data_IF_161064392645
#
_entry.id   IF_161064392645
#
_cell.length_a   1.000
_cell.length_b   1.000
_cell.length_c   1.000
_cell.angle_alpha   90.00
_cell.angle_beta   90.00
_cell.angle_gamma   90.00
#
_symmetry.space_group_name_H-M   'P 1'
#
loop_
_entity.id
_entity.type
_entity.pdbx_description
1 polymer ?
#
# COMPACT_ATOMS: atom_id res chain seq x y z
N UNK A 1 -7.84 -8.62 -29.35
CA UNK A 1 -7.42 -8.15 -28.39
C UNK A 1 -8.11 -6.23 -28.81
N UNK A 2 -8.47 -5.75 -27.54
CA UNK A 2 -9.23 -4.22 -27.89
C UNK A 2 -7.75 -3.38 -28.32
N UNK A 3 -8.09 -2.52 -28.95
CA UNK A 3 -7.08 -1.26 -28.86
C UNK A 3 -6.34 -0.84 -28.07
N UNK A 4 -7.05 -0.57 -26.97
CA UNK A 4 -6.94 0.19 -25.63
C UNK A 4 -5.73 -0.83 -24.86
N UNK A 5 -6.07 -2.34 -24.88
CA UNK A 5 -5.22 -3.13 -24.89
C UNK A 5 -3.82 -3.18 -24.78
N UNK A 6 -3.76 -3.10 -26.51
CA UNK A 6 -2.77 -3.31 -27.25
C UNK A 6 -1.73 -2.33 -26.47
N UNK A 7 -2.55 -0.99 -26.36
CA UNK A 7 -1.22 0.13 -26.21
C UNK A 7 -0.80 -0.03 -24.92
N UNK A 8 -1.90 -0.16 -24.40
CA UNK A 8 -1.28 -0.91 -22.49
C UNK A 8 -0.27 -1.34 -22.39
N UNK A 9 -0.16 -2.67 -22.77
CA UNK A 9 1.28 -3.73 -23.16
C UNK A 9 2.01 -2.97 -23.66
N UNK A 10 1.78 -2.67 -25.01
CA UNK A 10 3.17 -1.91 -25.88
C UNK A 10 3.71 -0.54 -24.60
N UNK A 11 2.97 0.52 -24.02
CA UNK A 11 3.50 0.98 -23.45
C UNK A 11 4.40 0.74 -22.03
N UNK A 12 3.85 -0.62 -21.44
CA UNK A 12 4.98 -1.00 -20.06
C UNK A 12 5.95 -1.84 -20.63
N UNK A 13 5.40 -2.00 -22.13
CA UNK A 13 6.97 -3.09 -22.60
C UNK A 13 8.09 -1.80 -23.05
N UNK A 14 7.66 -0.94 -23.41
CA UNK A 14 8.70 0.06 -24.24
C UNK A 14 9.16 0.56 -23.06
N UNK A 15 8.52 1.12 -21.69
CA UNK A 15 9.09 1.79 -20.54
C UNK A 15 10.21 0.78 -19.79
N UNK A 16 9.58 -0.34 -20.19
CA UNK A 16 10.54 -1.83 -19.66
C UNK A 16 9.94 -1.98 -18.21
N UNK A 17 8.61 -1.03 -18.14
CA UNK A 17 7.88 -1.94 -16.58
C UNK A 17 7.67 -3.42 -16.80
N UNK A 18 7.13 -3.77 -17.96
CA UNK A 18 6.67 -5.54 -18.23
C UNK A 18 8.00 -6.19 -18.76
N UNK A 19 8.52 -6.95 -17.67
CA UNK A 19 9.37 -8.49 -17.94
C UNK A 19 8.58 -9.41 -19.07
N UNK A 20 9.23 -9.78 -20.28
CA UNK A 20 9.36 -10.54 -20.80
C UNK A 20 8.78 -12.08 -20.14
N UNK A 21 9.15 -11.88 -19.02
CA UNK A 21 8.00 -13.48 -19.02
C UNK A 21 6.41 -12.90 -18.38
N UNK A 22 6.41 -11.85 -18.41
CA UNK A 22 5.35 -11.86 -18.07
C UNK A 22 4.26 -11.29 -19.35
N UNK A 23 5.18 -10.72 -20.21
CA UNK A 23 4.51 -9.95 -21.70
C UNK A 23 3.14 -11.16 -21.96
N UNK A 24 3.20 -12.36 -21.65
CA UNK A 24 2.34 -13.54 -22.71
C UNK A 24 0.92 -13.47 -21.84
N UNK A 25 1.16 -13.48 -20.52
CA UNK A 25 0.09 -12.68 -19.25
C UNK A 25 -0.74 -11.54 -19.45
N UNK A 26 0.39 -10.48 -19.11
CA UNK A 26 -0.32 -9.26 -19.51
C UNK A 26 -1.39 -9.07 -21.53
N UNK A 27 -0.96 -10.01 -22.17
CA UNK A 27 -1.43 -9.62 -23.49
C UNK A 27 -2.90 -10.44 -23.63
N UNK A 28 -2.63 -11.59 -22.91
CA UNK A 28 -3.71 -12.59 -22.90
C UNK A 28 -5.11 -12.41 -21.62
N UNK A 29 -4.62 -11.81 -20.73
CA UNK A 29 -5.53 -11.31 -19.70
C UNK A 29 -6.12 -10.10 -19.75
N UNK A 30 -7.53 -10.15 -20.16
CA UNK A 30 -7.76 -8.61 -20.51
C UNK A 30 -8.65 -8.18 -19.41
N UNK A 31 -7.69 -6.86 -18.74
CA UNK A 31 -8.05 -6.39 -17.49
C UNK A 31 -9.50 -5.76 -17.25
N UNK A 32 -10.47 -5.14 -18.32
CA UNK A 32 -11.53 -4.87 -18.52
C UNK A 32 -12.24 -5.84 -17.86
N UNK A 33 -11.96 -7.47 -18.04
CA UNK A 33 -13.41 -8.46 -17.62
C UNK A 33 -13.11 -8.43 -16.49
N UNK A 34 -11.99 -8.30 -15.74
CA UNK A 34 -12.07 -8.05 -14.04
C UNK A 34 -12.71 -6.52 -13.42
N UNK A 35 -13.06 -5.45 -13.94
CA UNK A 35 -13.50 -4.33 -13.75
C UNK A 35 -15.19 -4.24 -13.63
N UNK A 36 -15.70 -4.19 -12.59
CA UNK A 36 -17.19 -3.26 -12.23
C UNK A 36 -16.87 -2.43 -13.35
N UNK A 37 -18.55 -2.47 -14.15
CA UNK A 37 -19.28 -1.38 -14.69
C UNK A 37 -19.11 0.16 -14.27
N UNK A 38 -18.72 0.47 -13.29
CA UNK A 38 -18.64 2.05 -12.48
C UNK A 38 -17.29 1.29 -12.11
N UNK A 39 -16.52 2.19 -12.14
CA UNK A 39 -15.14 2.90 -11.35
C UNK A 39 -14.99 4.25 -11.45
N UNK A 40 -13.87 4.51 -10.74
CA UNK A 40 -13.26 5.90 -10.58
C UNK A 40 -12.05 6.24 -10.57
N UNK A 41 -11.73 7.43 -11.06
CA UNK A 41 -10.04 7.02 -11.35
C UNK A 41 -9.22 8.16 -10.03
N UNK A 42 -8.08 8.16 -9.87
CA UNK A 42 -7.39 8.72 -8.87
C UNK A 42 -7.62 10.51 -8.22
N UNK A 43 -8.34 11.12 -9.54
CA UNK A 43 -8.58 12.38 -9.71
C UNK A 43 -10.13 12.62 -9.47
N UNK A 44 -11.41 11.37 -8.77
CA UNK A 44 -12.52 11.74 -8.51
C UNK A 44 -13.46 11.55 -9.57
N UNK A 45 -12.83 11.39 -11.31
CA UNK A 45 -13.26 11.15 -11.87
C UNK A 45 -13.96 9.48 -12.02
N UNK A 46 -15.69 9.80 -12.63
CA UNK A 46 -16.07 8.13 -11.97
C UNK A 46 -16.97 7.94 -13.44
N UNK A 47 -16.51 7.01 -14.45
CA UNK A 47 -17.30 6.30 -15.43
C UNK A 47 -18.19 5.37 -15.02
N UNK A 48 -19.27 5.21 -15.60
CA UNK A 48 -20.08 4.21 -15.72
C UNK A 48 -19.80 3.63 -17.30
N UNK A 49 -19.87 2.07 -17.32
CA UNK A 49 -19.41 1.69 -18.83
C UNK A 49 -20.48 1.66 -19.17
N UNK A 50 -21.86 1.51 -18.38
CA UNK A 50 -23.24 1.07 -19.42
C UNK A 50 -24.03 2.14 -19.02
N UNK A 51 -23.41 2.92 -19.11
CA UNK A 51 -24.08 4.58 -18.64
C UNK A 51 -25.14 5.34 -19.92
N UNK A 52 -25.61 6.34 -19.62
CA UNK A 52 -26.71 6.58 -20.78
C UNK A 52 -25.98 7.76 -21.51
N UNK A 53 -24.66 8.48 -21.44
CA UNK A 53 -23.80 9.20 -22.29
C UNK A 53 -23.26 8.58 -23.44
N UNK A 54 -23.42 9.13 -24.71
CA UNK A 54 -22.76 8.81 -25.89
C UNK A 54 -21.15 8.57 -25.71
N UNK A 55 -20.16 7.54 -25.43
CA UNK A 55 -18.93 7.02 -25.38
C UNK A 55 -18.43 7.25 -24.31
N UNK A 56 -19.41 6.94 -22.66
CA UNK A 56 -19.18 6.72 -21.22
C UNK A 56 -18.13 5.08 -21.75
N UNK A 57 -19.10 4.08 -22.27
CA UNK A 57 -18.36 2.91 -22.84
C UNK A 57 -16.94 2.89 -22.93
N UNK A 58 -16.72 3.78 -23.89
CA UNK A 58 -15.44 4.30 -24.48
C UNK A 58 -13.92 4.91 -23.45
N UNK A 59 -14.81 5.86 -22.83
CA UNK A 59 -13.93 6.36 -21.65
C UNK A 59 -13.57 5.50 -20.39
N UNK A 60 -14.36 4.33 -20.44
CA UNK A 60 -14.56 3.57 -19.25
C UNK A 60 -13.28 2.47 -19.60
N UNK A 61 -13.06 2.24 -20.87
CA UNK A 61 -12.03 1.23 -21.46
C UNK A 61 -11.02 2.13 -21.72
N UNK A 62 -10.65 3.23 -21.94
CA UNK A 62 -9.32 4.02 -21.74
C UNK A 62 -9.01 4.34 -20.32
N UNK A 63 -9.94 4.40 -19.20
CA UNK A 63 -9.64 4.37 -18.12
C UNK A 63 -9.17 2.86 -17.18
N UNK A 64 -9.98 2.22 -17.74
CA UNK A 64 -9.46 0.73 -17.40
C UNK A 64 -8.30 0.07 -18.15
N UNK A 65 -7.78 1.02 -19.09
CA UNK A 65 -6.68 0.24 -19.54
C UNK A 65 -5.04 1.57 -19.90
N UNK A 66 -5.65 2.68 -18.86
CA UNK A 66 -4.72 3.40 -18.41
C UNK A 66 -3.37 2.68 -17.09
N UNK A 67 -2.09 3.78 -17.12
CA UNK A 67 -1.48 3.12 -16.17
C UNK A 67 -1.96 3.75 -14.60
N UNK A 68 -3.58 3.64 -14.42
CA UNK A 68 -3.55 4.33 -13.19
C UNK A 68 -4.18 2.93 -12.37
N UNK A 69 -4.29 3.42 -10.81
CA UNK A 69 -5.41 2.58 -9.92
C UNK A 69 -6.64 3.02 -10.52
N UNK A 70 -7.39 2.12 -10.15
CA UNK A 70 -9.09 2.46 -10.60
C UNK A 70 -10.20 1.93 -9.89
N UNK A 71 -10.70 2.58 -8.64
CA UNK A 71 -10.67 2.77 -7.38
C UNK A 71 -12.42 1.22 -7.52
N UNK A 72 -12.66 0.57 -7.04
CA UNK A 72 -13.71 -0.21 -7.73
C UNK A 72 -15.06 -0.71 -6.67
N UNK A 73 -14.58 -0.06 -5.48
CA UNK A 73 -15.77 -0.19 -4.26
C UNK A 73 -15.20 0.99 -3.52
N UNK A 74 -15.91 1.70 -2.30
CA UNK A 74 -15.73 2.29 -1.29
C UNK A 74 -16.62 1.76 -0.17
N UNK A 75 -16.38 2.37 1.38
CA UNK A 75 -16.77 2.46 2.17
C UNK A 75 -17.57 0.56 2.46
N UNK A 76 -16.29 -0.10 2.24
CA UNK A 76 -16.64 -1.42 2.08
C UNK A 76 -17.94 -2.19 1.52
N UNK A 77 -18.46 -1.28 0.47
CA UNK A 77 -19.60 -2.27 -0.52
C UNK A 77 -21.02 -1.42 0.51
N UNK A 78 -20.56 -0.91 1.30
CA UNK A 78 -22.52 -1.06 2.17
C UNK A 78 -23.09 0.35 1.99
N UNK A 79 -22.54 1.05 1.11
CA UNK A 79 -23.07 2.45 0.40
C UNK A 79 -23.55 3.34 1.44
N UNK A 80 -23.20 3.28 2.53
CA UNK A 80 -23.12 4.30 3.46
C UNK A 80 -21.65 4.95 3.86
N UNK A 81 -21.29 6.15 3.56
CA UNK A 81 -19.92 6.64 4.25
C UNK A 81 -19.50 7.68 3.83
N UNK A 82 -17.96 8.06 3.69
CA UNK A 82 -17.64 9.08 3.12
C UNK A 82 -16.76 9.31 1.44
N UNK A 83 -17.07 7.81 0.86
CA UNK A 83 -16.74 7.28 -0.14
C UNK A 83 -15.10 6.74 -0.02
N UNK A 84 -14.53 6.55 1.17
CA UNK A 84 -13.31 6.14 1.41
C UNK A 84 -13.19 4.82 0.16
N UNK A 85 -12.02 4.83 -0.45
CA UNK A 85 -12.02 3.71 -1.27
C UNK A 85 -11.09 2.35 -0.35
N UNK A 86 -12.05 1.35 -0.50
CA UNK A 86 -11.85 -0.08 0.03
C UNK A 86 -11.71 -1.50 -0.87
N UNK A 87 -11.64 -0.93 -2.25
CA UNK A 87 -11.37 -1.98 -3.23
C UNK A 87 -10.45 -1.45 -4.48
N UNK A 88 -9.68 -1.33 -5.30
CA UNK A 88 -9.19 -0.67 -6.16
C UNK A 88 -8.38 -1.68 -7.60
N UNK A 89 -8.68 -1.67 -8.34
CA UNK A 89 -7.83 -2.31 -9.48
C UNK A 89 -6.28 -1.66 -9.48
N UNK A 90 -5.60 -2.11 -9.14
CA UNK A 90 -4.08 -1.41 -9.14
C UNK A 90 -3.44 -1.05 -10.31
N UNK A 91 -2.70 -0.47 -10.26
CA UNK A 91 -1.93 0.59 -11.26
C UNK A 91 -0.92 -0.64 -12.49
N UNK A 92 -1.05 -0.86 -13.69
CA UNK A 92 -0.33 -2.01 -14.49
C UNK A 92 0.80 -2.69 -13.73
N UNK A 93 1.94 -1.44 -14.32
CA UNK A 93 3.16 -0.90 -14.15
C UNK A 93 3.62 -1.86 -12.31
N UNK A 94 2.49 -1.24 -11.35
CA UNK A 94 2.57 -1.52 -10.54
C UNK A 94 2.91 -2.99 -10.24
N UNK A 95 1.66 -3.56 -10.49
CA UNK A 95 1.24 -4.93 -10.69
C UNK A 95 2.47 -5.55 -11.36
N UNK A 96 3.17 -5.17 -12.50
CA UNK A 96 4.13 -5.68 -13.30
C UNK A 96 5.08 -6.35 -12.75
N UNK A 97 5.63 -4.90 -12.39
CA UNK A 97 6.99 -4.87 -11.03
C UNK A 97 6.65 -5.74 -9.76
N UNK A 98 5.70 -6.06 -9.31
CA UNK A 98 5.31 -6.81 -8.04
C UNK A 98 5.30 -8.24 -8.58
N UNK A 99 4.53 -8.54 -9.45
CA UNK A 99 5.29 -9.92 -10.17
C UNK A 99 6.60 -10.63 -11.15
N UNK A 100 7.53 -9.43 -11.56
CA UNK A 100 8.71 -9.58 -11.64
C UNK A 100 9.23 -9.77 -10.57
N UNK A 101 9.46 -8.96 -9.41
CA UNK A 101 10.15 -9.60 -7.97
C UNK A 101 9.97 -10.85 -7.00
N UNK A 102 8.21 -11.22 -7.44
CA UNK A 102 7.52 -12.21 -7.03
C UNK A 102 8.40 -13.66 -7.68
N UNK A 103 8.96 -12.99 -8.65
CA UNK A 103 10.15 -14.40 -9.09
C UNK A 103 9.27 -15.88 -8.98
N UNK A 104 8.29 -15.77 -9.93
CA UNK A 104 7.93 -17.37 -10.03
C UNK A 104 7.98 -18.15 -11.25
N UNK A 105 7.80 -19.44 -10.94
CA UNK A 105 8.00 -20.61 -11.87
C UNK A 105 7.40 -21.37 -11.92
N UNK A 106 7.01 -22.30 -13.53
CA UNK A 106 6.09 -22.81 -13.40
C UNK A 106 6.07 -24.02 -12.37
N UNK A 107 5.15 -24.74 -11.65
CA UNK A 107 4.96 -25.71 -10.69
C UNK A 107 4.89 -25.20 -9.31
N UNK A 108 5.35 -23.66 -8.63
CA UNK A 108 4.94 -23.27 -7.92
C UNK A 108 3.93 -22.70 -7.36
N UNK A 109 3.40 -22.62 -6.14
CA UNK A 109 2.17 -22.64 -5.45
C UNK A 109 2.09 -21.12 -4.89
N UNK A 110 1.87 -20.52 -5.27
CA UNK A 110 1.31 -18.86 -4.81
C UNK A 110 0.03 -18.74 -3.62
N UNK A 111 0.33 -18.02 -2.80
CA UNK A 111 -0.86 -17.24 -1.97
C UNK A 111 -0.79 -15.97 -2.23
N UNK A 112 -1.83 -15.16 -2.94
CA UNK A 112 -2.24 -14.05 -3.00
C UNK A 112 -2.84 -13.37 -1.55
N UNK A 113 -2.76 -12.52 -1.28
CA UNK A 113 -3.50 -11.73 -0.03
C UNK A 113 -4.35 -10.26 -0.54
N UNK A 114 -5.59 -10.48 -0.49
CA UNK A 114 -6.24 -9.30 -1.54
C UNK A 114 -6.63 -9.48 -2.53
N UNK A 115 -7.65 -10.53 -3.17
CA UNK A 115 -8.20 -10.79 -4.45
C UNK A 115 -8.80 -9.42 -5.40
N UNK A 116 -9.47 -8.68 -4.86
CA UNK A 116 -9.93 -7.97 -5.22
C UNK A 116 -10.97 -7.96 -6.31
N UNK A 117 -10.55 -7.80 -7.36
CA UNK A 117 -11.68 -7.66 -8.67
C UNK A 117 -10.80 -9.30 -9.31
N UNK A 118 -9.82 -9.51 -9.41
CA UNK A 118 -9.66 -11.07 -9.43
C UNK A 118 -8.08 -11.02 -10.56
N UNK A 119 -7.68 -9.69 -11.17
CA UNK A 119 -7.00 -9.40 -11.99
C UNK A 119 -5.38 -10.01 -12.21
N UNK A 120 -5.10 -9.73 -10.76
CA UNK A 120 -4.10 -10.08 -10.16
C UNK A 120 -4.02 -11.34 -10.58
N UNK A 121 -4.83 -12.19 -9.94
CA UNK A 121 -5.37 -13.75 -9.76
C UNK A 121 -5.24 -14.59 -11.13
N UNK A 122 -5.99 -13.68 -11.91
CA UNK A 122 -5.66 -14.34 -14.00
C UNK A 122 -4.45 -14.25 -14.46
N UNK A 123 -3.96 -13.03 -14.06
CA UNK A 123 -2.21 -13.34 -14.42
C UNK A 123 -1.42 -14.20 -13.88
N UNK A 124 -1.43 -14.47 -12.67
CA UNK A 124 -0.62 -15.66 -12.16
C UNK A 124 -1.26 -17.05 -12.26
N UNK A 125 -2.67 -16.87 -12.45
CA UNK A 125 -3.47 -18.33 -13.45
C UNK A 125 -2.80 -18.32 -14.42
N UNK A 126 -2.59 -17.48 -15.54
CA UNK A 126 -2.21 -17.75 -16.96
C UNK A 126 -0.86 -18.18 -17.00
N UNK A 127 0.48 -17.51 -15.53
CA UNK A 127 1.31 -18.21 -15.85
C UNK A 127 2.00 -19.40 -14.93
N UNK A 128 0.99 -19.60 -13.69
CA UNK A 128 1.31 -20.77 -13.55
C UNK A 128 0.25 -22.17 -13.43
N UNK A 129 -0.89 -21.78 -14.00
CA UNK A 129 -2.24 -22.79 -13.91
C UNK A 129 -3.14 -22.75 -12.85
N UNK A 130 -4.18 -22.18 -12.79
CA UNK A 130 -5.18 -21.60 -11.95
C UNK A 130 -5.00 -22.61 -10.24
N UNK A 131 -4.76 -24.13 -10.46
CA UNK A 131 -4.39 -24.78 -9.50
C UNK A 131 -3.53 -24.44 -8.61
N UNK A 132 -2.54 -23.59 -9.60
CA UNK A 132 -1.34 -23.23 -7.96
C UNK A 132 -1.31 -22.28 -7.45
N UNK A 133 -2.69 -21.38 -7.83
CA UNK A 133 -3.09 -19.86 -7.44
C UNK A 133 -4.36 -19.92 -6.34
N UNK A 134 -3.63 -19.93 -4.86
CA UNK A 134 -4.88 -19.26 -3.81
C UNK A 134 -4.75 -17.98 -3.93
N UNK A 135 -5.93 -17.53 -3.97
CA UNK A 135 -6.19 -15.72 -3.31
C UNK A 135 -7.40 -16.02 -2.51
N UNK A 136 -6.98 -15.03 -1.05
CA UNK A 136 -8.34 -14.79 -0.42
C UNK A 136 -9.07 -13.61 -0.17
N UNK A 137 -9.60 -12.98 -0.40
CA UNK A 137 -10.72 -11.96 -0.13
C UNK A 137 -11.33 -11.65 1.20
N UNK A 138 -11.21 -10.86 1.80
CA UNK A 138 -11.81 -10.67 2.98
C UNK A 138 -13.43 -10.77 2.85
N UNK A 139 -13.98 -10.05 1.89
CA UNK A 139 -14.53 -9.51 1.20
C UNK A 139 -15.66 -10.64 0.34
N UNK A 140 -17.09 -10.82 1.14
CA UNK A 140 -17.48 -12.17 0.20
C UNK A 140 -17.75 -11.56 -0.51
N UNK A 141 -18.82 -10.60 -0.98
CA UNK A 141 -19.14 -10.11 -2.31
C UNK A 141 -18.12 -9.87 -3.30
N UNK A 142 -16.92 -9.41 -2.62
CA UNK A 142 -16.05 -8.99 -3.85
C UNK A 142 -15.18 -10.64 -4.45
N UNK A 143 -14.82 -11.22 -3.31
CA UNK A 143 -14.29 -12.98 -3.46
C UNK A 143 -15.64 -13.43 -4.59
N UNK A 144 -16.84 -13.58 -4.75
CA UNK A 144 -17.72 -14.18 -5.34
C UNK A 144 -17.56 -13.56 -6.89
N UNK A 145 -17.48 -11.94 -6.84
CA UNK A 145 -17.35 -11.47 -8.14
C UNK A 145 -16.24 -11.61 -8.92
N UNK A 146 -15.18 -12.08 -7.88
CA UNK A 146 -14.09 -12.61 -8.34
C UNK A 146 -13.88 -13.79 -8.93
N UNK A 147 -14.17 -14.84 -8.58
CA UNK A 147 -14.38 -16.12 -8.66
C UNK A 147 -15.35 -16.15 -10.27
N UNK A 148 -16.40 -15.31 -10.37
CA UNK A 148 -17.70 -15.76 -11.43
C UNK A 148 -16.36 -15.21 -12.02
N UNK A 149 -15.87 -14.03 -12.21
CA UNK A 149 -14.96 -13.29 -13.28
C UNK A 149 -13.56 -14.30 -14.09
N UNK A 150 -13.27 -14.68 -12.92
CA UNK A 150 -11.90 -15.68 -12.97
C UNK A 150 -12.28 -16.50 -13.95
N UNK A 151 -13.22 -17.29 -13.68
CA UNK A 151 -14.15 -18.55 -14.47
C UNK A 151 -14.39 -17.96 -15.58
N UNK A 152 -14.93 -17.22 -15.98
CA UNK A 152 -15.12 -16.28 -17.36
C UNK A 152 -14.32 -16.18 -17.86
N UNK A 153 -13.13 -15.98 -17.51
CA UNK A 153 -12.01 -15.45 -18.65
C UNK A 153 -11.13 -17.31 -18.54
N UNK A 154 -11.88 -18.15 -17.97
CA UNK A 154 -11.02 -19.41 -18.56
C UNK A 154 -9.93 -19.86 -17.26
N UNK A 155 -9.84 -19.33 -15.93
CA UNK A 155 -8.56 -19.50 -14.58
C UNK A 155 -10.17 -19.81 -13.57
N UNK A 156 -9.14 -21.16 -12.94
CA UNK A 156 -9.47 -22.09 -12.18
C UNK A 156 -8.92 -21.63 -10.76
N UNK A 157 -8.51 -20.36 -10.59
CA UNK A 157 -7.90 -20.18 -9.22
C UNK A 157 -8.89 -20.29 -8.46
N UNK A 158 -8.09 -20.57 -6.84
CA UNK A 158 -8.98 -21.32 -5.83
C UNK A 158 -8.93 -19.92 -5.06
N UNK A 159 -10.35 -19.24 -5.30
CA UNK A 159 -10.80 -17.81 -4.31
C UNK A 159 -11.40 -18.23 -3.03
N UNK A 160 -10.95 -17.67 -1.80
CA UNK A 160 -11.24 -17.72 -0.82
C UNK A 160 -11.66 -16.92 0.07
N UNK A 161 -12.80 -16.96 0.55
CA UNK A 161 -13.85 -16.06 1.43
C UNK A 161 -12.65 -15.99 3.03
N UNK A 162 -11.95 -14.72 3.15
CA UNK A 162 -11.50 -15.29 4.92
C UNK A 162 -10.62 -14.23 4.66
N UNK A 163 -10.19 -13.77 6.38
CA UNK A 163 -9.06 -13.17 6.67
C UNK A 163 -7.77 -13.46 6.02
N UNK A 164 -7.16 -12.64 5.06
CA UNK A 164 -5.95 -13.02 4.21
C UNK A 164 -4.67 -12.91 5.62
N UNK A 165 -5.06 -12.31 6.35
CA UNK A 165 -3.80 -12.26 7.82
C UNK A 165 -3.46 -13.67 8.25
N UNK A 166 -4.64 -14.67 7.86
CA UNK A 166 -4.09 -15.85 8.37
C UNK A 166 -3.29 -16.80 7.43
N UNK A 167 -3.66 -16.26 6.15
CA UNK A 167 -3.33 -16.65 5.22
C UNK A 167 -4.47 -18.11 4.56
N UNK A 168 -3.68 -19.24 4.29
CA UNK A 168 -4.50 -20.45 4.01
C UNK A 168 -4.14 -21.59 4.20
N UNK A 169 -3.94 -22.40 5.36
CA UNK A 169 -2.98 -23.37 5.62
C UNK A 169 -3.75 -24.72 4.61
N UNK A 170 -5.27 -25.02 4.30
CA UNK A 170 -5.54 -25.83 3.57
C UNK A 170 -4.68 -26.38 2.29
N UNK A 171 -3.84 -25.30 2.26
CA UNK A 171 -3.40 -25.43 0.55
C UNK A 171 -1.36 -25.13 0.91
N UNK A 172 -1.16 -24.82 1.91
CA UNK A 172 -0.03 -24.49 1.98
C UNK A 172 0.82 -26.25 1.92
N UNK A 173 2.69 -25.88 2.21
CA UNK A 173 2.54 -24.73 1.76
C UNK A 173 3.12 -24.56 0.32
N UNK A 174 3.25 -22.92 0.86
CA UNK A 174 3.74 -21.71 -0.55
C UNK A 174 5.31 -21.55 -1.19
N UNK A 175 5.07 -21.72 -1.80
CA UNK A 175 6.42 -20.84 -2.80
C UNK A 175 6.63 -19.52 -2.67
N UNK A 176 5.49 -19.16 -2.90
CA UNK A 176 5.27 -17.55 -2.82
C UNK A 176 3.93 -17.03 -2.20
N UNK A 177 4.13 -15.85 -1.41
CA UNK A 177 3.16 -14.98 -0.87
C UNK A 177 3.35 -13.38 -1.38
N UNK A 178 2.14 -13.32 -1.93
CA UNK A 178 2.05 -11.90 -2.63
C UNK A 178 0.70 -11.55 -1.82
N UNK A 179 0.84 -10.28 -1.36
CA UNK A 179 -0.19 -9.07 -0.27
C UNK A 179 -0.43 -7.94 -1.99
N UNK A 180 -1.47 -7.94 -1.99
CA UNK A 180 -1.73 -6.54 -2.70
C UNK A 180 -2.60 -5.69 -2.05
N UNK A 181 -2.46 -6.14 -0.31
CA UNK A 181 -2.74 -4.65 0.55
C UNK A 181 -1.55 -4.76 1.47
N UNK A 182 -1.80 -3.17 1.96
CA UNK A 182 -0.76 -3.03 2.78
C UNK A 182 -0.36 -3.84 3.95
N UNK A 183 0.45 -3.84 4.91
CA UNK A 183 0.89 -4.29 6.32
C UNK A 183 1.73 -3.34 7.28
N UNK A 184 1.15 -3.03 8.40
CA UNK A 184 2.39 -2.52 8.93
C UNK A 184 2.90 -3.55 9.40
N UNK A 185 2.70 -4.90 10.19
CA UNK A 185 2.68 -6.22 10.57
C UNK A 185 2.61 -7.20 9.67
N UNK A 186 3.88 -8.14 9.24
CA UNK A 186 3.58 -8.77 8.52
C UNK A 186 3.22 -10.20 9.11
N UNK A 187 1.79 -10.52 8.74
CA UNK A 187 1.74 -11.93 9.56
C UNK A 187 2.40 -12.49 9.76
N UNK A 188 2.76 -13.55 11.01
CA UNK A 188 3.46 -14.37 10.92
C UNK A 188 3.09 -16.09 10.01
N UNK A 189 1.81 -16.37 9.73
CA UNK A 189 0.94 -17.33 9.20
C UNK A 189 1.46 -16.88 7.77
N UNK A 190 2.29 -16.04 7.17
CA UNK A 190 2.26 -16.10 5.84
C UNK A 190 3.59 -16.85 5.79
N UNK A 191 4.85 -16.43 6.83
CA UNK A 191 6.36 -16.89 7.15
C UNK A 191 5.94 -18.79 7.42
N UNK A 192 4.57 -19.06 8.23
CA UNK A 192 5.00 -20.36 9.29
C UNK A 192 4.19 -21.27 7.57
N UNK A 193 3.58 -20.47 6.69
CA UNK A 193 3.04 -21.07 5.29
C UNK A 193 3.67 -21.71 4.43
N UNK A 194 4.43 -21.25 4.17
CA UNK A 194 5.79 -20.95 3.32
C UNK A 194 6.95 -22.03 3.90
N UNK A 195 7.46 -22.22 2.66
CA UNK A 195 8.65 -23.34 2.46
C UNK A 195 9.46 -22.52 2.92
N UNK A 196 10.92 -23.34 3.73
CA UNK A 196 12.14 -22.46 3.40
C UNK A 196 12.69 -22.49 2.21
N UNK A 197 13.16 -21.34 1.65
CA UNK A 197 13.67 -20.70 0.66
C UNK A 197 12.48 -19.86 0.16
N UNK A 198 11.36 -20.04 0.54
CA UNK A 198 10.15 -18.99 -0.01
C UNK A 198 10.13 -17.86 -0.12
N UNK A 199 9.29 -17.03 -1.19
CA UNK A 199 9.32 -15.88 -1.12
C UNK A 199 8.35 -14.90 -0.69
N UNK A 200 8.05 -13.92 0.39
CA UNK A 200 6.99 -12.90 0.77
C UNK A 200 6.97 -11.22 -0.02
N UNK A 201 6.24 -11.23 -0.39
CA UNK A 201 6.53 -9.79 -1.66
C UNK A 201 4.87 -9.53 -0.71
N UNK A 202 5.15 -7.89 -0.09
CA UNK A 202 3.64 -6.97 0.35
C UNK A 202 3.97 -6.01 0.48
N UNK A 203 3.18 -4.94 0.32
CA UNK A 203 3.57 -3.40 0.63
C UNK A 203 3.77 -3.48 2.01
N UNK A 204 4.18 -2.59 2.96
CA UNK A 204 4.29 -2.43 4.03
C UNK A 204 4.53 -0.85 4.60
N UNK A 205 4.13 -0.74 5.43
CA UNK A 205 4.15 0.74 5.97
C UNK A 205 4.62 1.03 7.63
N UNK A 206 4.58 2.04 8.48
CA UNK A 206 3.35 2.67 9.63
C UNK A 206 2.46 3.74 9.45
N UNK A 207 1.94 3.72 10.68
CA UNK A 207 0.96 4.89 10.61
C UNK A 207 1.40 6.33 10.00
N UNK A 208 2.90 6.59 9.90
CA UNK A 208 3.16 7.97 9.23
C UNK A 208 3.44 7.98 8.11
N UNK A 209 4.17 6.55 7.56
CA UNK A 209 4.20 6.42 6.07
C UNK A 209 3.77 4.99 5.67
N UNK A 210 3.11 5.20 4.64
CA UNK A 210 3.02 3.87 3.62
C UNK A 210 3.50 4.15 2.36
N UNK A 211 4.23 2.96 2.11
CA UNK A 211 5.16 3.40 0.70
C UNK A 211 5.85 2.44 0.03
N UNK A 212 6.72 1.06 0.97
CA UNK A 212 7.59 0.70 0.92
C UNK A 212 6.57 -0.64 0.65
N UNK A 213 7.66 -1.56 -0.11
CA UNK A 213 8.05 -2.79 -0.46
C UNK A 213 8.74 -3.92 0.24
N UNK A 214 7.85 -4.54 1.00
CA UNK A 214 8.94 -5.82 1.84
C UNK A 214 9.11 -6.96 1.11
N UNK A 215 10.62 -6.82 0.72
CA UNK A 215 11.06 -8.35 -0.26
C UNK A 215 11.50 -9.34 1.09
N UNK A 216 11.12 -10.47 1.55
CA UNK A 216 11.23 -11.38 2.53
C UNK A 216 11.91 -12.64 1.75
N UNK A 217 12.62 -13.54 2.38
CA UNK A 217 13.10 -14.60 2.03
C UNK A 217 12.80 -15.49 3.45
N UNK A 218 12.43 -17.00 3.65
CA UNK A 218 11.81 -17.27 4.79
C UNK A 218 13.10 -18.25 4.30
N UNK A 219 13.64 -18.66 5.52
CA UNK A 219 14.72 -19.24 5.88
C UNK A 219 14.46 -20.82 6.99
N UNK A 220 15.41 -21.73 7.19
CA UNK A 220 15.08 -23.39 7.53
C UNK A 220 14.83 -22.69 9.38
N UNK A 221 15.13 -21.66 9.61
CA UNK A 221 14.93 -21.67 10.88
C UNK A 221 13.49 -20.96 11.32
N UNK A 222 12.35 -21.24 10.47
CA UNK A 222 11.24 -20.74 10.65
C UNK A 222 11.03 -18.84 10.99
N UNK A 223 12.35 -17.86 10.39
CA UNK A 223 12.03 -16.96 10.31
C UNK A 223 11.75 -16.44 8.71
N UNK A 224 11.76 -15.08 8.74
CA UNK A 224 11.55 -14.57 7.10
C UNK A 224 12.42 -13.14 7.37
N UNK A 225 12.95 -12.66 6.25
CA UNK A 225 14.34 -11.58 6.25
C UNK A 225 14.23 -11.29 4.52
N UNK A 226 14.96 -9.61 5.08
CA UNK A 226 14.96 -8.86 3.35
C UNK A 226 15.23 -7.46 3.72
N UNK A 227 15.04 -7.22 2.18
CA UNK A 227 15.02 -5.43 2.42
C UNK A 227 13.55 -4.87 1.70
N UNK A 228 13.40 -3.63 2.21
CA UNK A 228 12.76 -2.84 1.71
C UNK A 228 12.76 -2.47 -0.18
N UNK A 229 11.59 -2.47 -0.87
CA UNK A 229 12.08 -1.81 -2.31
C UNK A 229 10.95 -1.05 -2.63
N UNK A 230 11.28 -0.51 -3.88
CA UNK A 230 9.76 0.06 -3.99
C UNK A 230 9.32 1.16 -3.79
N UNK A 231 8.48 2.06 -4.25
CA UNK A 231 7.56 3.21 -4.18
C UNK A 231 6.31 2.65 -4.13
N UNK A 232 5.58 2.36 -3.58
CA UNK A 232 4.37 1.69 -3.96
C UNK A 232 3.13 1.60 -2.22
N UNK A 233 2.10 2.49 -3.14
CA UNK A 233 1.09 2.59 -1.37
C UNK A 233 -0.17 1.89 -2.19
N UNK A 234 -0.13 1.28 -0.88
CA UNK A 234 -1.80 0.00 -0.97
C UNK A 234 -2.65 0.50 0.05
N UNK A 235 -4.06 -0.59 0.17
CA UNK A 235 -4.84 0.04 0.71
C UNK A 235 -4.09 -0.96 2.09
N UNK A 236 -4.48 -0.33 3.08
CA UNK A 236 -4.10 -1.39 4.03
C UNK A 236 -5.05 -2.83 4.18
N UNK A 237 -4.47 -3.69 4.77
CA UNK A 237 -5.85 -4.89 5.54
C UNK A 237 -6.21 -4.38 6.78
N UNK A 238 -7.67 -5.19 6.82
CA UNK A 238 -8.99 -4.68 7.55
C UNK A 238 -8.43 -4.11 8.45
N UNK A 239 -7.88 -5.05 9.55
CA UNK A 239 -7.98 -5.07 10.54
C UNK A 239 -6.25 -4.43 11.33
N UNK A 240 -5.36 -3.71 10.24
CA UNK A 240 -4.42 -2.95 10.15
C UNK A 240 -4.84 -1.25 9.34
N UNK A 241 -6.08 -1.00 9.21
CA UNK A 241 -5.85 0.27 9.06
C UNK A 241 -6.56 1.38 9.57
N UNK A 242 -5.44 2.40 9.61
CA UNK A 242 -5.27 3.61 10.64
C UNK A 242 -6.75 4.46 10.49
N UNK A 243 -7.25 4.75 11.89
CA UNK A 243 -8.08 5.65 12.13
C UNK A 243 -8.40 6.80 10.86
N UNK A 244 -9.50 6.95 10.60
CA UNK A 244 -9.99 8.03 9.96
C UNK A 244 -10.65 9.10 10.44
N UNK A 245 -10.49 10.76 10.26
CA UNK A 245 -10.46 11.74 10.46
C UNK A 245 -10.26 11.88 11.76
N UNK A 246 -8.76 11.72 12.00
CA UNK A 246 -8.11 12.04 12.96
C UNK A 246 -7.83 13.45 13.14
N UNK A 247 -7.50 14.22 12.22
CA UNK A 247 -7.32 15.32 12.70
C UNK A 247 -8.91 16.65 13.32
N UNK A 248 -9.96 15.64 12.33
CA UNK A 248 -11.39 16.47 13.55
C UNK A 248 -11.71 15.76 14.50
N UNK A 249 -11.21 14.88 15.01
CA UNK A 249 -11.87 14.12 15.90
C UNK A 249 -10.74 14.28 17.31
N UNK A 250 -9.57 14.98 16.83
CA UNK A 250 -7.87 14.92 18.07
C UNK A 250 -7.51 16.76 18.00
N UNK A 251 -7.70 17.30 16.54
CA UNK A 251 -7.17 18.56 16.89
C UNK A 251 -8.39 19.58 17.25
N UNK A 252 -8.27 19.87 18.38
CA UNK A 252 -9.46 20.93 19.02
C UNK A 252 -8.82 22.29 19.70
N UNK A 253 -8.12 23.53 18.68
CA UNK A 253 -7.25 24.13 19.47
C UNK A 253 -7.87 24.92 20.58
N UNK A 254 -9.11 25.21 20.18
CA UNK A 254 -10.19 26.42 20.69
C UNK A 254 -10.64 25.45 21.99
N UNK A 255 -10.40 24.33 22.22
CA UNK A 255 -10.93 23.20 23.79
C UNK A 255 -9.73 22.83 24.45
N UNK A 256 -8.64 23.10 23.90
CA UNK A 256 -7.28 22.21 24.31
C UNK A 256 -6.20 22.98 24.30
N UNK A 257 -5.13 22.86 25.72
CA UNK A 257 -4.28 23.51 25.94
C UNK A 257 -2.82 23.05 25.04
N UNK A 258 -2.53 23.91 24.52
CA UNK A 258 -1.10 23.74 23.64
C UNK A 258 0.17 24.61 24.00
N UNK A 259 1.24 24.34 23.54
CA UNK A 259 2.36 25.11 23.73
C UNK A 259 2.85 25.54 22.15
N UNK A 260 3.43 26.74 22.19
CA UNK A 260 3.32 27.38 20.90
C UNK A 260 4.75 27.53 20.85
N UNK A 261 5.35 27.36 19.26
CA UNK A 261 7.34 27.16 19.26
C UNK A 261 7.58 27.31 17.53
N UNK A 262 8.34 27.71 17.24
CA UNK A 262 8.56 28.52 15.90
C UNK A 262 9.96 27.28 15.22
N UNK A 263 9.81 26.35 14.23
CA UNK A 263 10.95 26.15 13.90
C UNK A 263 11.34 27.02 12.59
N UNK A 264 12.33 26.69 12.01
CA UNK A 264 12.79 26.61 10.20
C UNK A 264 12.55 25.80 9.32
N UNK A 265 12.27 24.38 10.09
CA UNK A 265 12.77 23.11 9.60
C UNK A 265 11.03 23.91 8.56
N UNK A 266 11.24 23.19 7.16
CA UNK A 266 10.45 23.06 6.26
C UNK A 266 9.84 22.16 6.01
N UNK A 267 8.28 21.87 6.19
CA UNK A 267 7.79 20.20 6.22
C UNK A 267 7.95 19.34 5.03
N UNK A 268 8.45 19.95 3.86
CA UNK A 268 8.67 19.32 2.65
C UNK A 268 10.14 18.32 2.84
N UNK A 269 11.04 18.85 3.50
CA UNK A 269 12.46 18.07 4.35
C UNK A 269 11.99 16.65 4.63
N UNK A 270 11.31 16.66 5.57
CA UNK A 270 11.35 15.98 6.09
C UNK A 270 9.81 14.53 6.29
N UNK A 271 8.94 15.23 5.45
CA UNK A 271 7.81 14.70 5.23
C UNK A 271 7.91 14.05 3.83
N UNK A 272 8.29 14.80 2.57
CA UNK A 272 8.09 14.67 1.67
C UNK A 272 8.84 13.85 0.56
N UNK A 273 10.39 13.90 1.43
CA UNK A 273 11.42 13.27 1.07
C UNK A 273 10.75 11.52 1.49
N UNK A 274 11.01 10.28 0.81
CA UNK A 274 10.47 9.53 0.43
C UNK A 274 11.02 8.42 2.29
N UNK A 275 12.59 8.60 1.82
CA UNK A 275 13.47 7.80 2.55
C UNK A 275 13.57 8.59 4.12
N UNK A 276 13.38 9.57 4.27
CA UNK A 276 13.22 10.72 5.34
C UNK A 276 11.86 10.37 6.38
N UNK A 277 10.38 10.68 5.53
CA UNK A 277 9.40 10.02 6.20
C UNK A 277 9.55 8.44 6.40
N UNK A 278 9.80 7.45 5.73
CA UNK A 278 9.67 6.16 5.88
C UNK A 278 10.56 5.95 7.32
N UNK A 279 12.04 6.64 7.10
CA UNK A 279 12.69 6.69 8.55
C UNK A 279 11.81 7.10 9.84
N UNK A 280 11.57 8.47 9.96
CA UNK A 280 10.85 8.90 10.85
C UNK A 280 9.61 8.07 11.30
N UNK A 281 8.86 7.36 10.08
CA UNK A 281 7.78 6.27 10.64
C UNK A 281 8.32 5.22 10.98
N UNK A 282 9.54 4.72 11.25
CA UNK A 282 10.09 3.67 12.33
C UNK A 282 10.60 3.97 13.74
N UNK A 283 10.29 5.52 13.56
CA UNK A 283 10.56 6.31 15.15
C UNK A 283 9.38 6.28 15.80
N UNK A 284 8.46 6.64 14.99
CA UNK A 284 7.36 7.53 15.54
C UNK A 284 5.56 6.22 14.48
N UNK A 285 6.22 5.15 14.70
CA UNK A 285 4.91 4.38 14.18
C UNK A 285 3.18 4.19 14.24
N UNK A 286 3.12 4.79 15.73
CA UNK A 286 1.89 4.95 15.40
C UNK A 286 1.24 6.33 15.35
N UNK A 287 1.67 7.29 14.90
CA UNK A 287 1.60 8.93 14.86
C UNK A 287 1.49 9.18 12.90
N UNK A 288 -0.10 9.62 12.95
CA UNK A 288 -0.44 10.02 11.24
C UNK A 288 -0.01 11.37 11.33
N UNK A 289 0.53 11.38 10.07
CA UNK A 289 0.63 12.94 9.51
C UNK A 289 -0.25 12.98 8.26
N UNK A 290 -1.19 14.56 8.36
CA UNK A 290 -1.87 14.93 7.25
C UNK A 290 -1.46 16.50 7.21
N UNK A 291 -2.05 16.44 5.76
CA UNK A 291 -1.51 17.81 5.24
C UNK A 291 -3.08 18.54 4.62
N UNK A 292 -3.34 19.38 5.21
CA UNK A 292 -4.04 20.08 5.04
C UNK A 292 -4.30 21.77 4.28
N UNK A 293 -4.52 21.56 2.73
CA UNK A 293 -3.79 23.11 1.89
C UNK A 293 -5.39 24.02 1.94
N UNK A 294 -4.81 25.11 2.43
CA UNK A 294 -6.31 26.16 2.16
C UNK A 294 -6.08 26.82 1.24
N UNK A 295 -6.87 27.44 0.55
CA UNK A 295 -7.30 27.62 -0.59
C UNK A 295 -6.89 28.91 -1.11
N UNK A 296 -5.65 29.67 -0.69
CA UNK A 296 -5.39 30.66 -1.16
C UNK A 296 -3.78 30.62 0.22
N UNK A 297 -3.24 31.09 -1.51
CA UNK A 297 -1.77 31.36 -1.53
C UNK A 297 -0.96 30.52 -0.69
N UNK A 298 -0.45 29.33 -1.10
CA UNK A 298 0.13 28.19 -0.73
C UNK A 298 0.12 28.03 0.35
N UNK A 299 -0.34 28.45 1.29
CA UNK A 299 -0.69 28.19 2.68
C UNK A 299 -0.94 26.43 2.74
N UNK A 300 -0.08 25.73 3.66
CA UNK A 300 -1.05 24.68 4.30
C UNK A 300 -0.65 24.16 6.13
N UNK A 301 -1.27 23.48 6.76
CA UNK A 301 -0.57 22.83 8.17
C UNK A 301 -0.54 21.46 7.63
N UNK A 302 0.82 21.05 8.60
CA UNK A 302 0.78 19.64 8.36
C UNK A 302 0.19 19.42 9.89
N UNK A 303 -0.47 18.39 9.71
CA UNK A 303 -0.60 17.60 11.44
C UNK A 303 -0.54 16.28 11.68
N UNK A 304 -0.01 15.89 12.78
CA UNK A 304 1.14 15.40 13.50
C UNK A 304 0.10 14.95 14.39
N UNK A 305 -0.83 13.22 14.36
CA UNK A 305 -1.89 12.81 15.09
C UNK A 305 -1.66 11.64 16.06
N UNK A 306 -1.10 11.17 17.35
CA UNK A 306 -0.73 10.01 17.61
C UNK A 306 -2.49 9.71 18.53
N UNK A 307 -3.28 9.14 17.77
CA UNK A 307 -4.74 8.60 18.31
C UNK A 307 -4.70 7.91 19.64
N UNK A 308 -3.46 7.09 19.75
CA UNK A 308 -3.40 6.38 21.36
C UNK A 308 -3.27 7.50 22.47
N UNK A 309 -2.75 8.52 22.45
CA UNK A 309 -2.46 9.16 23.79
C UNK A 309 -3.45 10.72 23.83
N UNK A 310 -3.45 10.76 22.12
CA UNK A 310 -4.53 12.21 21.96
C UNK A 310 -3.43 12.77 21.87
N UNK A 311 -2.76 13.13 21.82
CA UNK A 311 -1.53 13.95 21.38
C UNK A 311 -1.75 14.90 19.86
N UNK A 312 -1.43 15.82 19.39
CA UNK A 312 -1.33 16.69 18.33
C UNK A 312 -0.04 17.50 18.26
N UNK A 313 0.01 17.70 16.66
CA UNK A 313 0.63 18.54 16.63
C UNK A 313 0.35 19.72 15.18
N UNK A 314 0.32 20.59 15.19
CA UNK A 314 -0.24 21.69 13.89
C UNK A 314 0.97 22.57 13.27
N UNK A 315 1.32 22.11 12.60
CA UNK A 315 2.88 22.69 12.19
C UNK A 315 2.34 23.89 10.67
N UNK A 316 2.04 25.18 11.11
CA UNK A 316 1.22 26.08 9.54
C UNK A 316 2.77 26.70 9.05
N UNK A 317 2.47 26.26 7.77
CA UNK A 317 3.50 27.07 6.77
C UNK A 317 2.86 28.09 6.36
N UNK A 318 3.28 29.25 6.64
CA UNK A 318 2.89 30.62 5.71
C UNK A 318 4.12 31.00 4.59
N UNK A 319 4.08 30.94 3.27
CA UNK A 319 5.52 31.15 2.36
C UNK A 319 5.31 32.65 2.56
N UNK A 320 4.58 33.37 3.28
CA UNK A 320 4.98 34.97 4.09
C UNK A 320 5.83 34.98 5.29
N UNK A 321 5.93 34.19 5.76
CA UNK A 321 6.67 34.34 6.84
C UNK A 321 7.40 33.31 7.32
N UNK A 322 8.16 33.19 5.67
CA UNK A 322 9.60 31.98 6.07
C UNK A 322 10.52 32.34 6.73
N UNK A 323 10.88 34.28 6.51
CA UNK A 323 12.48 34.52 7.50
C UNK A 323 11.74 34.58 9.33
N UNK A 324 10.71 34.49 9.31
CA UNK A 324 10.53 34.44 10.98
C UNK A 324 10.19 33.18 11.56
N UNK A 325 10.17 31.76 10.42
CA UNK A 325 9.82 30.57 10.95
C UNK A 325 8.41 30.11 10.68
N UNK A 326 8.42 29.10 10.95
CA UNK A 326 6.87 28.45 10.94
C UNK A 326 6.49 28.47 12.45
N UNK A 327 5.35 28.52 12.69
CA UNK A 327 4.39 28.19 13.75
C UNK A 327 4.27 26.96 13.99
N UNK A 328 4.51 26.67 15.35
CA UNK A 328 4.33 24.91 15.87
C UNK A 328 3.36 25.00 17.00
N UNK A 329 1.92 24.11 17.05
CA UNK A 329 1.21 23.47 18.19
C UNK A 329 1.28 22.78 18.48
N UNK A 330 1.69 22.14 19.73
CA UNK A 330 1.82 20.98 19.87
C UNK A 330 0.76 20.94 21.88
N UNK A 331 -0.01 19.81 21.41
CA UNK A 331 -0.71 19.53 22.55
C UNK A 331 0.18 17.65 23.25
N UNK A 332 -0.88 17.52 24.68
CA UNK A 332 -0.93 16.06 24.76
C UNK A 332 0.28 15.74 25.58
N UNK A 333 0.64 14.57 26.12
CA UNK A 333 1.25 13.96 26.96
C UNK A 333 2.86 13.87 26.08
N UNK A 334 2.90 13.27 24.44
CA UNK A 334 3.86 13.06 23.38
C UNK A 334 3.82 14.90 22.98
N UNK A 335 5.32 14.84 22.66
CA UNK A 335 5.97 16.14 21.92
C UNK A 335 5.78 15.59 20.56
N UNK A 336 5.34 15.37 19.79
CA UNK A 336 5.00 14.84 18.45
C UNK A 336 6.20 15.95 17.24
N UNK A 337 6.02 17.03 17.59
CA UNK A 337 7.45 17.90 16.53
C UNK A 337 8.65 17.06 16.91
N UNK A 338 8.95 17.19 18.09
CA UNK A 338 10.59 17.24 18.48
C UNK A 338 10.62 15.77 18.33
N UNK A 339 9.71 14.69 18.49
CA UNK A 339 10.45 13.83 18.21
C UNK A 339 10.46 13.85 16.53
N UNK A 340 9.51 14.18 15.58
CA UNK A 340 9.75 14.26 14.17
C UNK A 340 10.93 15.19 14.08
N UNK A 341 11.61 15.72 15.04
CA UNK A 341 12.75 16.43 14.64
C UNK A 341 13.81 15.68 15.02
N UNK A 342 14.05 15.23 15.98
CA UNK A 342 14.91 14.05 16.93
C UNK A 342 14.94 12.90 16.00
N UNK A 343 13.68 12.56 14.92
CA UNK A 343 14.20 10.92 13.92
C UNK A 343 14.93 11.70 12.60
N UNK A 344 14.50 12.69 12.70
CA UNK A 344 14.96 13.91 11.20
C UNK A 344 16.04 13.71 11.33
N UNK A 345 17.38 14.72 12.33
CA UNK A 345 17.94 14.47 12.60
C UNK A 345 18.73 13.43 13.02
N UNK A 346 18.49 12.51 13.76
CA UNK A 346 18.79 10.80 13.67
C UNK A 346 19.36 10.38 12.22
N UNK A 347 18.44 10.50 10.84
CA UNK A 347 18.24 10.04 10.08
C UNK A 347 19.28 10.70 8.80
N UNK A 348 19.60 12.38 9.54
CA UNK A 348 20.47 13.22 8.40
C UNK A 348 22.05 12.80 9.37
N UNK A 349 22.04 11.59 10.55
CA UNK A 349 23.30 12.01 11.17
C UNK A 349 23.56 10.53 10.71
N UNK A 350 22.70 9.72 10.39
CA UNK A 350 22.99 8.39 9.50
C UNK A 350 23.05 8.55 7.91
N UNK A 351 24.05 9.67 7.75
CA UNK A 351 24.29 10.41 6.25
C UNK A 351 22.75 10.05 5.19
N UNK A 352 21.58 9.92 5.64
CA UNK A 352 20.78 9.80 4.64
C UNK A 352 20.30 8.79 3.96
N UNK A 353 20.22 7.75 5.03
CA UNK A 353 19.73 6.43 4.23
C UNK A 353 18.63 6.63 3.51
N UNK A 354 19.22 5.48 2.45
CA UNK A 354 17.85 5.44 1.53
C UNK A 354 17.00 4.35 1.90
N UNK A 355 15.19 4.15 1.89
CA UNK A 355 14.65 3.32 2.51
C UNK A 355 15.27 1.57 2.24
N UNK A 356 15.76 1.38 1.20
CA UNK A 356 16.81 0.42 0.65
C UNK A 356 17.56 -0.44 1.29
N UNK A 357 17.95 0.57 1.82
CA UNK A 357 19.00 -0.04 3.22
C UNK A 357 18.52 -0.61 4.17
N UNK A 358 17.25 -0.32 4.39
CA UNK A 358 16.96 -0.87 5.54
C UNK A 358 16.42 -2.57 5.01
N UNK A 359 16.16 -3.01 6.39
CA UNK A 359 15.35 -4.34 6.05
C UNK A 359 14.75 -4.60 7.51
N UNK A 360 14.02 -6.08 6.93
CA UNK A 360 12.91 -6.55 7.70
C UNK A 360 13.68 -8.22 8.37
N UNK A 361 13.07 -8.06 9.52
CA UNK A 361 13.07 -9.81 10.10
C UNK A 361 12.03 -10.05 10.81
N UNK A 362 11.05 -11.10 10.60
CA UNK A 362 9.45 -11.40 10.44
C UNK A 362 9.82 -12.82 11.69
N UNK A 363 9.58 -13.08 13.00
CA UNK A 363 9.59 -14.31 13.36
C UNK A 363 8.43 -14.69 13.98
N UNK A 364 8.54 -15.82 15.12
CA UNK A 364 7.07 -15.79 15.92
C UNK A 364 6.99 -14.82 16.70
N UNK A 365 8.02 -14.50 17.38
CA UNK A 365 7.86 -13.90 18.53
C UNK A 365 7.65 -12.42 18.47
N UNK A 366 8.06 -11.91 17.13
CA UNK A 366 8.92 -10.37 17.06
C UNK A 366 8.80 -9.59 15.23
N UNK A 367 8.47 -8.95 15.05
CA UNK A 367 9.43 -8.39 14.16
C UNK A 367 10.80 -7.27 14.34
N UNK A 368 11.68 -6.69 13.32
CA UNK A 368 12.29 -5.73 13.47
C UNK A 368 12.66 -5.30 12.49
N UNK A 369 12.75 -4.33 12.48
CA UNK A 369 13.39 -3.29 11.33
C UNK A 369 14.46 -3.00 11.58
N UNK A 370 15.80 -3.02 10.69
CA UNK A 370 16.97 -2.59 11.03
C UNK A 370 17.71 -2.05 9.97
N UNK A 371 18.99 -0.80 9.66
CA UNK A 371 19.32 -0.18 9.24
C UNK A 371 20.87 -1.11 8.73
N UNK A 372 21.18 -1.87 7.17
CA UNK A 372 22.25 -2.13 6.72
C UNK A 372 22.24 -3.69 7.62
N UNK A 373 21.99 -3.84 8.99
CA UNK A 373 22.16 -5.39 9.56
C UNK A 373 21.38 -5.86 10.38
N UNK A 374 20.72 -6.88 10.70
CA UNK A 374 20.11 -7.41 11.54
C UNK A 374 20.57 -6.81 13.03
N UNK A 375 21.30 -6.79 13.17
CA UNK A 375 22.27 -6.06 14.54
C UNK A 375 22.44 -4.66 14.90
N UNK A 376 21.37 -3.63 14.24
CA UNK A 376 21.23 -2.69 14.19
C UNK A 376 19.62 -2.15 14.10
N UNK A 377 18.75 -2.58 14.89
CA UNK A 377 17.65 -2.69 14.63
C UNK A 377 17.27 -0.70 14.95
N UNK A 378 16.11 -0.89 14.45
CA UNK A 378 15.81 0.95 14.15
C UNK A 378 14.21 0.75 15.39
N UNK A 379 13.71 -0.25 14.63
CA UNK A 379 12.14 -0.69 15.15
C UNK A 379 11.82 -2.04 15.31
N UNK A 380 11.41 -2.50 16.35
CA UNK A 380 10.94 -3.75 16.80
C UNK A 380 9.43 -3.67 17.50
N UNK A 381 8.77 -4.43 16.94
CA UNK A 381 7.84 -5.33 17.81
C UNK A 381 6.87 -6.22 17.96
N UNK A 382 6.39 -6.28 18.89
CA UNK A 382 6.04 -7.64 18.91
C UNK A 382 5.35 -8.37 18.15
#
# INVERSE_FOLDING_TARGET
MLPQHEKLVARLTQTGDLDQRWHGAFAAVERHRFLPGRITAPDGTTVDRDGDHDGDRERWLELAYDDIPVITQVDDGTGEGSGYPTSSASQPSIVADMLHRLDVFPGMRVLEVGTGTGYNAGLLSHQLGGENVTTVQIDADLAEQARVRLLDAGFAAHVVTGDGTRGWPKRAPYDRVLSTAAVQRVPYAWVAQSRPGGRILTPWGTAFHNGALAELRVGPDGSARGHFAGDVAFMWVRDQRIPRRVVETHVRPEEQEFTLSRTGLHPYEPISDFSASFAIGLHMPTVLNRVEYTDEEQRFTVHLVDPGTGSWTSWHVDPGRGETGYEVHQHGPRRLFSELEAAYTWWQEEGRPEHTRFGLTVSAERQSVWLDHEGRPVLTAP
#
